data_IF_361447189665
#
_entry.id   IF_361447189665
#
_cell.length_a   1.000
_cell.length_b   1.000
_cell.length_c   1.000
_cell.angle_alpha   90.00
_cell.angle_beta   90.00
_cell.angle_gamma   90.00
#
_symmetry.space_group_name_H-M   'P 1'
#
loop_
_entity.id
_entity.type
_entity.pdbx_description
1 polymer ?
#
# COMPACT_ATOMS: atom_id res chain seq x y z
N UNK A 1 11.45 -19.75 -1.82
CA UNK A 1 10.89 -20.03 -0.34
C UNK A 1 11.86 -21.39 0.22
N UNK A 2 12.30 -20.85 1.76
CA UNK A 2 12.75 -22.20 2.73
C UNK A 2 11.71 -23.51 2.37
N UNK A 3 12.63 -24.52 1.87
CA UNK A 3 11.79 -25.44 1.50
C UNK A 3 10.60 -26.07 2.74
N UNK A 4 9.26 -26.49 2.46
CA UNK A 4 8.78 -27.21 3.28
C UNK A 4 8.39 -28.67 2.50
N UNK A 5 8.33 -29.96 3.49
CA UNK A 5 8.28 -31.11 2.96
C UNK A 5 6.58 -31.33 2.65
N UNK A 6 6.00 -31.83 2.03
CA UNK A 6 4.56 -32.23 1.63
C UNK A 6 4.13 -32.96 2.52
N UNK A 7 4.54 -34.35 3.22
CA UNK A 7 4.32 -35.05 3.89
C UNK A 7 4.17 -33.37 5.79
N UNK A 8 5.01 -32.50 5.90
CA UNK A 8 4.90 -31.73 7.01
C UNK A 8 3.69 -30.90 6.83
N UNK A 9 3.14 -30.10 5.14
CA UNK A 9 2.08 -29.84 5.04
C UNK A 9 0.64 -30.68 5.31
N UNK A 10 0.90 -32.08 4.78
CA UNK A 10 -0.11 -33.03 5.50
C UNK A 10 -0.13 -32.94 6.81
N UNK A 11 0.74 -33.00 7.37
CA UNK A 11 0.21 -32.35 8.89
C UNK A 11 -0.49 -31.71 9.51
N UNK A 12 -0.56 -30.80 8.72
CA UNK A 12 -1.20 -29.32 9.14
C UNK A 12 -2.68 -29.66 9.38
N UNK A 13 -2.93 -30.46 8.47
CA UNK A 13 -4.51 -31.19 8.16
C UNK A 13 -5.46 -29.67 7.51
N UNK A 14 -5.04 -28.88 6.05
CA UNK A 14 -5.36 -27.65 6.19
C UNK A 14 -6.24 -27.86 5.27
N UNK A 15 -6.45 -29.55 4.63
CA UNK A 15 -7.26 -29.68 3.68
C UNK A 15 -6.83 -30.40 2.15
N UNK A 16 -7.67 -30.80 1.54
CA UNK A 16 -7.68 -31.57 0.59
C UNK A 16 -6.04 -31.40 0.10
N UNK A 17 -5.30 -32.18 0.12
CA UNK A 17 -3.42 -32.29 -0.30
C UNK A 17 -3.46 -32.95 -1.62
N UNK A 18 -3.18 -33.09 -2.70
CA UNK A 18 -2.54 -33.58 -4.05
C UNK A 18 -1.93 -33.35 -4.51
N UNK A 19 -0.33 -34.42 -4.71
CA UNK A 19 1.03 -34.11 -5.96
C UNK A 19 1.67 -35.00 -5.52
N UNK A 20 2.37 -35.14 -6.19
CA UNK A 20 3.81 -36.27 -6.27
C UNK A 20 4.80 -35.53 -5.51
N UNK A 21 4.86 -34.41 -5.67
CA UNK A 21 6.30 -33.91 -5.03
C UNK A 21 6.82 -33.66 -3.24
N UNK A 22 8.00 -34.27 -3.03
CA UNK A 22 8.51 -34.21 -1.96
C UNK A 22 8.70 -33.03 -1.19
N UNK A 23 8.90 -32.03 -1.90
CA UNK A 23 9.20 -30.62 -0.96
C UNK A 23 8.58 -29.52 -2.10
N UNK A 24 8.25 -28.66 -1.45
CA UNK A 24 7.42 -27.58 -1.47
C UNK A 24 8.38 -26.19 -1.77
N UNK A 25 8.72 -25.40 -2.50
CA UNK A 25 9.47 -24.95 -3.23
C UNK A 25 8.98 -23.19 -3.11
N UNK A 26 7.90 -22.87 -3.28
CA UNK A 26 6.69 -21.55 -3.36
C UNK A 26 5.44 -22.17 -3.06
N UNK A 27 4.67 -21.08 -2.94
CA UNK A 27 3.14 -20.86 -2.79
C UNK A 27 2.57 -20.43 -3.40
N UNK A 28 1.86 -20.57 -4.50
CA UNK A 28 1.05 -19.52 -5.37
C UNK A 28 -0.74 -19.92 -5.51
N UNK A 29 -1.36 -18.59 -5.92
CA UNK A 29 -2.96 -19.01 -5.72
C UNK A 29 -3.30 -18.84 -7.44
N UNK A 30 -2.19 -17.74 -7.90
CA UNK A 30 -2.93 -17.41 -9.26
C UNK A 30 -1.71 -18.59 -10.36
N UNK A 31 -2.63 -20.27 -11.00
CA UNK A 31 -2.42 -21.22 -11.81
C UNK A 31 -0.87 -20.69 -13.07
N UNK A 32 -1.33 -19.25 -13.37
CA UNK A 32 -0.07 -18.98 -14.78
C UNK A 32 0.59 -18.66 -13.51
N UNK A 33 1.11 -18.19 -13.00
CA UNK A 33 2.34 -18.11 -12.20
C UNK A 33 3.03 -19.35 -11.39
N UNK A 34 2.74 -20.30 -11.75
CA UNK A 34 3.23 -21.59 -11.42
C UNK A 34 4.86 -22.07 -11.98
N UNK A 35 5.56 -22.05 -10.73
CA UNK A 35 6.77 -22.72 -11.21
C UNK A 35 6.97 -24.13 -10.68
N UNK A 36 7.98 -24.80 -11.28
CA UNK A 36 8.26 -26.29 -10.49
C UNK A 36 8.76 -26.06 -9.20
N UNK A 37 7.69 -27.12 -8.33
CA UNK A 37 8.16 -27.14 -7.06
C UNK A 37 7.26 -26.61 -6.15
N UNK A 38 6.08 -25.24 -6.81
CA UNK A 38 5.18 -24.82 -5.87
C UNK A 38 4.28 -25.49 -5.12
N UNK A 39 3.33 -25.12 -3.92
CA UNK A 39 2.52 -25.28 -3.99
C UNK A 39 1.25 -24.58 -4.42
N UNK A 40 0.56 -24.86 -4.90
CA UNK A 40 -0.82 -23.84 -5.79
C UNK A 40 -2.15 -24.29 -4.70
N UNK A 41 -2.18 -23.09 -3.83
CA UNK A 41 -3.50 -23.53 -3.17
C UNK A 41 -4.49 -22.53 -3.59
N UNK A 42 -5.45 -23.22 -3.52
CA UNK A 42 -6.84 -22.89 -4.81
C UNK A 42 -7.59 -22.57 -3.69
N UNK A 43 -8.36 -21.18 -4.06
CA UNK A 43 -9.30 -20.55 -3.21
C UNK A 43 -10.32 -20.07 -3.86
N UNK A 44 -11.42 -19.80 -3.36
CA UNK A 44 -12.64 -19.86 -4.20
C UNK A 44 -13.00 -20.54 -5.54
N UNK A 45 -12.86 -19.63 -6.93
CA UNK A 45 -12.49 -20.29 -7.78
C UNK A 45 -11.37 -20.72 -8.70
N UNK A 46 -10.09 -20.32 -7.82
CA UNK A 46 -9.07 -21.67 -8.07
C UNK A 46 -8.80 -22.94 -7.70
N UNK A 47 -10.53 -23.38 -7.86
CA UNK A 47 -10.41 -25.00 -7.18
C UNK A 47 -10.18 -25.57 -8.46
N UNK A 48 -10.76 -24.91 -9.58
CA UNK A 48 -11.16 -25.19 -11.01
C UNK A 48 -9.69 -25.69 -11.85
N UNK A 49 -8.59 -25.12 -11.26
CA UNK A 49 -7.52 -24.63 -11.78
C UNK A 49 -6.21 -25.61 -11.08
N UNK A 50 -6.84 -26.64 -10.21
CA UNK A 50 -5.30 -27.57 -9.61
C UNK A 50 -4.96 -28.28 -10.77
N UNK A 51 -5.51 -28.93 -11.36
CA UNK A 51 -5.03 -29.89 -12.97
C UNK A 51 -3.93 -28.96 -13.97
N UNK A 52 -4.16 -27.90 -14.25
CA UNK A 52 -3.81 -26.75 -15.26
C UNK A 52 -2.63 -26.74 -14.12
N UNK A 53 -2.63 -26.19 -12.50
CA UNK A 53 -1.08 -25.96 -11.98
C UNK A 53 -0.12 -27.43 -11.85
N UNK A 54 -0.97 -28.33 -11.67
CA UNK A 54 -0.09 -29.65 -12.26
C UNK A 54 0.77 -29.61 -13.08
N UNK A 55 -0.38 -29.75 -13.92
CA UNK A 55 0.12 -29.88 -15.62
C UNK A 55 1.48 -28.41 -15.88
N UNK A 56 1.31 -27.69 -15.20
CA UNK A 56 2.86 -26.44 -15.41
C UNK A 56 3.60 -26.51 -14.39
N UNK A 57 3.34 -27.55 -13.33
CA UNK A 57 5.05 -28.08 -12.54
C UNK A 57 4.55 -28.10 -11.26
N UNK A 58 3.56 -27.66 -10.81
CA UNK A 58 3.44 -27.79 -9.39
C UNK A 58 3.64 -28.98 -8.84
N UNK A 59 4.32 -29.04 -7.75
CA UNK A 59 4.46 -29.89 -6.42
C UNK A 59 3.19 -30.49 -5.94
N UNK A 60 2.34 -30.27 -5.44
CA UNK A 60 1.39 -30.30 -5.26
C UNK A 60 0.12 -29.07 -5.19
N UNK A 61 -1.37 -29.39 -5.11
CA UNK A 61 -2.47 -28.50 -5.03
C UNK A 61 -2.98 -29.01 -3.54
N UNK A 62 -3.18 -27.81 -3.10
CA UNK A 62 -4.10 -27.84 -1.89
C UNK A 62 -5.30 -26.83 -1.90
N UNK A 63 -6.39 -27.49 -1.74
CA UNK A 63 -7.58 -27.49 -1.61
C UNK A 63 -8.18 -27.12 -0.06
N UNK A 64 -7.94 -25.53 0.54
CA UNK A 64 -8.11 -25.49 2.13
C UNK A 64 -9.25 -25.55 2.46
N UNK A 65 -9.58 -26.50 3.56
CA UNK A 65 -11.13 -26.44 4.24
C UNK A 65 -11.35 -24.81 4.97
N UNK A 66 -10.10 -24.02 5.39
CA UNK A 66 -10.31 -22.91 5.94
C UNK A 66 -9.05 -21.95 5.08
N UNK A 67 -9.32 -21.47 4.18
CA UNK A 67 -8.26 -20.86 3.59
C UNK A 67 -7.08 -19.37 4.08
N UNK A 68 -7.89 -18.70 5.16
CA UNK A 68 -6.55 -18.31 5.76
C UNK A 68 -6.31 -18.42 6.70
N UNK A 69 -6.84 -19.68 7.52
CA UNK A 69 -5.75 -20.60 8.65
C UNK A 69 -4.67 -21.12 7.90
N UNK A 70 -4.96 -21.89 6.95
CA UNK A 70 -4.04 -22.65 5.75
C UNK A 70 -3.00 -21.40 5.77
N UNK A 71 -3.19 -20.47 5.00
CA UNK A 71 -2.18 -19.09 4.54
C UNK A 71 -1.50 -19.34 5.61
N UNK A 72 -2.29 -18.53 6.79
CA UNK A 72 -1.04 -18.69 8.27
C UNK A 72 -0.60 -19.45 8.76
N UNK A 73 -0.93 -21.28 8.84
CA UNK A 73 0.06 -22.13 8.98
C UNK A 73 1.15 -22.14 8.01
N UNK A 74 1.12 -22.11 6.88
CA UNK A 74 2.26 -22.16 5.62
C UNK A 74 2.94 -20.76 5.78
N UNK A 75 2.63 -19.67 5.71
CA UNK A 75 3.38 -18.63 6.39
C UNK A 75 4.26 -18.80 7.51
N UNK A 76 3.54 -19.23 8.54
CA UNK A 76 4.20 -19.69 10.39
C UNK A 76 5.03 -20.92 9.99
N UNK A 77 5.15 -21.67 9.41
CA UNK A 77 5.76 -23.11 9.34
C UNK A 77 7.27 -22.08 8.88
N UNK A 78 7.06 -21.29 7.38
CA UNK A 78 8.32 -20.87 6.68
C UNK A 78 8.82 -20.17 7.66
N UNK A 79 8.38 -18.91 7.97
CA UNK A 79 8.41 -18.10 9.48
C UNK A 79 9.21 -18.37 10.42
N UNK A 80 9.22 -19.94 11.07
CA UNK A 80 9.91 -20.03 12.23
C UNK A 80 11.07 -20.96 11.60
N UNK A 81 11.34 -20.82 10.80
CA UNK A 81 12.72 -21.46 10.11
C UNK A 81 13.25 -20.40 9.11
N UNK A 82 13.10 -19.06 9.64
CA UNK A 82 13.76 -18.08 9.13
C UNK A 82 14.39 -17.24 9.65
N UNK A 83 15.64 -16.65 10.15
CA UNK A 83 16.74 -15.98 10.85
C UNK A 83 16.05 -14.06 10.33
N UNK A 84 15.53 -13.96 9.34
CA UNK A 84 15.20 -12.95 8.98
C UNK A 84 14.30 -11.59 9.99
N UNK A 85 14.67 -10.57 9.79
CA UNK A 85 14.26 -9.45 10.79
C UNK A 85 12.90 -8.85 10.11
N UNK A 86 11.99 -8.86 10.83
CA UNK A 86 10.69 -8.78 10.37
C UNK A 86 10.33 -7.08 10.53
N UNK A 87 10.02 -6.21 9.54
CA UNK A 87 9.93 -4.97 9.75
C UNK A 87 8.13 -5.26 9.57
N UNK A 88 6.92 -4.71 10.11
CA UNK A 88 5.74 -4.66 10.07
C UNK A 88 5.44 -3.06 9.96
N UNK A 89 4.35 -2.76 8.72
CA UNK A 89 4.20 -1.70 8.41
C UNK A 89 2.73 -1.14 8.54
N UNK A 90 2.22 -0.60 9.19
CA UNK A 90 0.78 -0.09 9.38
C UNK A 90 0.75 1.18 9.34
N UNK A 91 -0.88 2.16 9.07
CA UNK A 91 -1.17 3.26 9.16
C UNK A 91 -2.10 3.50 8.00
N UNK A 92 -2.64 5.01 8.29
CA UNK A 92 -3.94 5.52 7.49
C UNK A 92 -3.65 5.62 5.80
N UNK A 93 -2.41 6.39 5.88
CA UNK A 93 -1.97 6.07 4.62
C UNK A 93 -0.32 5.88 4.87
N UNK A 94 0.33 5.84 3.55
CA UNK A 94 1.93 5.97 3.34
C UNK A 94 2.18 4.44 3.50
N UNK A 95 1.48 3.44 3.92
CA UNK A 95 1.97 2.23 3.96
C UNK A 95 2.66 1.31 2.91
N UNK A 96 2.32 1.83 1.86
CA UNK A 96 2.44 0.79 0.77
C UNK A 96 3.99 1.81 0.17
N UNK A 97 4.21 2.97 0.47
CA UNK A 97 5.29 3.85 -0.08
C UNK A 97 6.21 3.53 0.49
N UNK A 98 5.69 3.78 2.54
CA UNK A 98 7.06 3.44 3.15
C UNK A 98 7.20 2.08 2.77
N UNK A 99 6.72 0.83 2.32
CA UNK A 99 7.49 -0.53 2.24
C UNK A 99 8.77 -0.15 0.98
N UNK A 100 8.00 0.06 -0.06
CA UNK A 100 8.81 0.63 -1.03
C UNK A 100 9.74 0.97 -0.79
N UNK A 101 10.48 2.43 -0.44
CA UNK A 101 11.08 2.63 0.11
C UNK A 101 12.01 2.53 0.86
N UNK A 102 11.73 1.51 1.85
CA UNK A 102 12.42 0.76 3.08
C UNK A 102 13.23 -0.49 1.99
N UNK A 103 12.19 -0.86 1.10
CA UNK A 103 12.95 -2.01 0.12
C UNK A 103 14.03 -1.88 -0.33
N UNK A 104 14.06 -0.19 -1.09
CA UNK A 104 15.06 0.34 -1.91
C UNK A 104 16.18 0.63 -1.30
N UNK A 105 15.63 1.03 0.05
CA UNK A 105 17.14 1.29 1.07
C UNK A 105 17.74 0.10 1.58
N UNK A 106 17.19 -1.44 1.74
CA UNK A 106 18.02 -2.46 2.35
C UNK A 106 18.55 -2.86 1.14
N UNK A 107 17.59 -2.81 -0.29
CA UNK A 107 18.34 -3.95 -0.96
C UNK A 107 20.10 -3.44 -1.45
N UNK A 108 20.46 -2.71 -1.10
CA UNK A 108 22.10 -2.59 -1.71
C UNK A 108 23.16 -3.34 -0.71
N UNK A 109 22.24 -3.43 0.65
CA UNK A 109 23.43 -4.12 1.68
C UNK A 109 22.56 -5.33 2.86
N UNK A 110 21.27 -5.35 1.99
CA UNK A 110 20.45 -7.10 3.16
C UNK A 110 19.96 -7.55 1.78
N UNK A 111 20.03 -8.79 1.92
CA UNK A 111 19.05 -9.60 0.99
C UNK A 111 17.45 -9.42 2.03
N UNK A 112 16.63 -8.92 0.85
CA UNK A 112 15.73 -8.37 1.39
C UNK A 112 14.30 -9.34 0.77
N UNK A 113 13.59 -9.43 1.29
CA UNK A 113 11.81 -9.79 0.69
C UNK A 113 11.10 -8.45 1.42
N UNK A 114 9.85 -8.53 0.48
CA UNK A 114 8.87 -7.54 0.56
C UNK A 114 7.48 -7.88 0.19
N UNK A 115 6.68 -7.14 0.49
CA UNK A 115 5.23 -7.50 0.26
C UNK A 115 4.97 -6.58 -1.32
N UNK A 116 4.38 -7.25 -2.49
CA UNK A 116 4.39 -7.11 -3.40
C UNK A 116 2.88 -6.58 -3.73
N UNK A 117 2.82 -5.14 -4.59
CA UNK A 117 1.78 -4.42 -4.45
C UNK A 117 1.59 -4.04 -3.27
N UNK A 118 -0.06 -4.52 -2.59
CA UNK A 118 -0.51 -4.15 -1.24
C UNK A 118 -0.63 -5.63 -1.16
N UNK A 119 0.05 -6.63 -0.59
CA UNK A 119 -0.33 -7.87 -0.13
C UNK A 119 -0.05 -7.96 1.35
N UNK A 120 -1.19 -7.45 2.04
CA UNK A 120 -1.29 -6.95 3.31
C UNK A 120 -2.68 -7.05 4.46
N UNK A 121 -2.74 -8.50 3.78
CA UNK A 121 -4.24 -9.02 4.62
C UNK A 121 -3.60 -10.79 4.91
N UNK A 122 -4.72 -10.99 5.29
CA UNK A 122 -4.68 -12.42 5.50
C UNK A 122 -4.24 -13.46 4.72
N UNK A 123 -4.10 -12.99 3.64
CA UNK A 123 -3.28 -13.83 2.36
C UNK A 123 -2.28 -13.73 1.74
N UNK A 124 -2.34 -11.83 1.81
CA UNK A 124 -1.30 -11.43 1.17
C UNK A 124 0.16 -11.61 2.04
N UNK A 125 0.47 -11.40 3.37
CA UNK A 125 0.87 -11.24 4.43
C UNK A 125 1.36 -12.88 4.63
N UNK A 126 1.12 -14.07 4.82
CA UNK A 126 1.37 -15.19 4.64
C UNK A 126 1.95 -15.51 3.19
N UNK A 127 1.23 -15.17 2.18
CA UNK A 127 2.26 -15.37 0.86
C UNK A 127 3.44 -15.08 0.81
N UNK A 128 3.77 -13.53 1.17
CA UNK A 128 5.09 -12.77 1.10
C UNK A 128 5.91 -13.42 2.46
N UNK A 129 5.74 -14.37 3.49
CA UNK A 129 6.64 -15.30 4.04
C UNK A 129 6.93 -16.15 3.35
N UNK A 130 5.96 -16.73 2.33
CA UNK A 130 6.09 -17.88 1.81
C UNK A 130 7.23 -17.55 0.67
N UNK A 131 7.96 -16.50 0.50
CA UNK A 131 9.23 -16.34 -0.33
C UNK A 131 10.36 -15.95 0.43
N UNK A 132 10.27 -15.93 2.05
CA UNK A 132 11.48 -16.40 2.34
C UNK A 132 12.39 -17.35 2.43
N UNK A 133 13.85 -17.03 1.79
CA UNK A 133 14.68 -17.92 1.74
C UNK A 133 15.54 -18.26 2.76
N UNK A 134 16.44 -19.36 3.26
CA UNK A 134 17.35 -19.63 4.16
C UNK A 134 18.27 -18.41 4.32
N UNK A 135 18.74 -17.42 3.06
CA UNK A 135 19.81 -16.26 3.55
C UNK A 135 18.82 -15.07 3.08
N UNK A 136 17.53 -14.86 3.42
CA UNK A 136 16.94 -13.80 3.47
C UNK A 136 17.15 -13.05 5.22
N UNK A 137 17.66 -11.82 5.05
CA UNK A 137 18.26 -10.91 5.94
C UNK A 137 17.09 -10.01 6.81
N UNK A 138 16.13 -9.56 5.56
CA UNK A 138 14.80 -8.93 6.05
C UNK A 138 13.80 -9.43 5.77
N UNK A 139 12.52 -8.70 5.94
CA UNK A 139 11.48 -8.91 5.34
C UNK A 139 10.31 -7.59 5.73
N UNK A 140 9.58 -7.55 4.84
CA UNK A 140 9.13 -5.81 5.12
C UNK A 140 7.47 -6.46 4.34
N UNK A 141 6.71 -5.81 5.73
CA UNK A 141 5.32 -6.68 5.39
C UNK A 141 4.56 -5.10 5.67
N UNK A 142 3.85 -4.89 4.52
CA UNK A 142 2.41 -3.94 4.81
C UNK A 142 1.49 -4.72 5.88
N UNK A 143 0.54 -4.48 6.69
CA UNK A 143 -0.36 -4.81 7.84
C UNK A 143 -1.14 -4.12 7.50
N UNK A 144 -2.86 -4.22 6.91
CA UNK A 144 -4.16 -3.82 6.93
C UNK A 144 -4.58 -3.98 7.74
N UNK A 145 -5.65 -3.77 7.87
CA UNK A 145 -7.21 -4.14 8.88
C UNK A 145 -7.79 -3.39 7.86
N UNK A 146 -9.07 -3.80 8.64
CA UNK A 146 -10.70 -3.32 8.31
C UNK A 146 -11.56 -3.13 9.28
N UNK A 147 -11.18 -3.96 10.75
CA UNK A 147 -11.70 -4.26 12.15
C UNK A 147 -10.36 -4.40 13.23
N UNK A 148 -10.65 -4.57 14.49
CA UNK A 148 -9.72 -4.93 15.35
C UNK A 148 -9.16 -6.19 15.59
N UNK A 149 -8.16 -6.15 16.50
CA UNK A 149 -7.87 -7.87 16.18
C UNK A 149 -6.70 -8.03 15.19
N UNK A 150 -7.28 -7.89 13.86
CA UNK A 150 -6.48 -7.71 12.37
C UNK A 150 -5.07 -7.90 12.29
N UNK A 151 -4.58 -6.65 12.53
CA UNK A 151 -3.13 -6.23 12.97
C UNK A 151 -2.44 -7.12 14.05
N UNK A 152 -3.25 -7.37 15.09
CA UNK A 152 -2.35 -8.64 16.16
C UNK A 152 -1.95 -9.85 15.40
N UNK A 153 -3.99 -10.34 14.51
CA UNK A 153 -3.49 -11.71 13.88
C UNK A 153 -2.37 -11.84 13.10
N UNK A 154 -2.63 -11.13 12.17
CA UNK A 154 -1.02 -10.79 10.82
C UNK A 154 0.35 -10.81 11.93
N UNK A 155 0.05 -9.93 13.01
CA UNK A 155 1.44 -9.95 13.72
C UNK A 155 1.60 -11.61 14.37
N UNK A 156 0.71 -11.85 14.56
CA UNK A 156 1.06 -13.17 15.24
C UNK A 156 1.47 -14.32 14.35
N UNK A 157 1.30 -13.91 12.87
CA UNK A 157 2.23 -15.08 12.07
C UNK A 157 3.24 -14.25 11.79
N UNK A 158 3.43 -13.34 11.57
CA UNK A 158 4.60 -12.73 10.68
C UNK A 158 5.38 -12.17 12.21
N UNK A 159 5.54 -12.26 13.47
CA UNK A 159 6.12 -11.26 14.17
C UNK A 159 7.33 -10.76 14.17
N UNK A 160 6.88 -9.41 13.91
CA UNK A 160 8.11 -8.33 13.29
C UNK A 160 8.84 -7.93 14.93
N UNK A 161 10.17 -7.48 14.42
CA UNK A 161 10.67 -7.32 14.94
C UNK A 161 10.95 -5.62 15.55
N UNK A 162 10.28 -4.87 14.37
CA UNK A 162 10.51 -3.69 13.92
C UNK A 162 9.01 -3.57 13.45
N UNK A 163 8.55 -2.33 14.22
CA UNK A 163 7.05 -1.84 14.01
C UNK A 163 6.94 -0.26 13.26
N UNK A 164 6.29 0.06 12.56
CA UNK A 164 6.15 0.93 11.76
C UNK A 164 4.60 1.51 11.59
N UNK A 165 4.25 2.51 12.71
CA UNK A 165 3.01 3.14 12.07
C UNK A 165 3.15 4.55 11.63
N UNK A 166 3.09 4.74 10.04
CA UNK A 166 3.14 5.89 9.65
C UNK A 166 2.43 6.96 9.85
N UNK A 167 1.12 6.57 10.38
CA UNK A 167 -0.06 7.91 10.37
C UNK A 167 -1.19 7.41 11.14
N UNK A 168 -1.69 8.51 11.88
CA UNK A 168 -3.27 7.99 11.95
C UNK A 168 -4.21 9.14 11.58
N UNK A 169 -5.21 8.12 10.68
CA UNK A 169 -6.14 9.44 10.03
C UNK A 169 -7.48 8.73 9.71
N UNK A 170 -8.75 9.47 9.42
CA UNK A 170 -9.93 9.26 9.59
C UNK A 170 -9.94 7.81 8.58
N UNK A 171 -9.82 6.51 8.51
CA UNK A 171 -9.89 5.55 7.50
C UNK A 171 -10.76 4.45 8.57
N UNK A 172 -11.64 3.89 7.46
CA UNK A 172 -12.41 2.56 8.37
C UNK A 172 -13.13 2.71 9.05
N UNK A 173 -13.89 4.37 9.56
CA UNK A 173 -14.22 4.76 10.78
C UNK A 173 -15.96 3.86 10.52
N UNK A 174 -16.27 3.54 9.22
CA UNK A 174 -17.67 2.34 9.26
C UNK A 174 -17.17 1.20 10.27
N UNK A 175 -15.95 0.46 10.41
CA UNK A 175 -15.93 0.01 10.84
C UNK A 175 -15.25 -0.34 12.21
N UNK A 176 -14.50 0.34 12.73
CA UNK A 176 -13.64 1.12 14.00
C UNK A 176 -14.65 2.26 14.80
N UNK A 177 -15.04 2.51 14.09
CA UNK A 177 -16.02 3.70 14.62
C UNK A 177 -15.60 5.45 14.68
N UNK A 178 -14.23 5.19 15.33
CA UNK A 178 -13.60 6.92 15.70
C UNK A 178 -12.31 6.64 15.39
N UNK A 179 -12.02 7.78 15.63
CA UNK A 179 -10.23 8.26 15.24
C UNK A 179 -9.26 7.54 16.35
N UNK A 180 -10.57 7.20 17.36
CA UNK A 180 -9.49 6.30 18.74
C UNK A 180 -9.56 5.23 18.62
N UNK A 181 -10.85 4.40 17.52
CA UNK A 181 -11.00 2.89 17.13
C UNK A 181 -9.44 2.72 16.03
N UNK A 182 -9.57 3.71 15.24
CA UNK A 182 -8.40 3.56 14.24
C UNK A 182 -6.75 3.68 15.42
N UNK A 183 -6.59 4.41 15.82
CA UNK A 183 -5.61 4.53 17.13
C UNK A 183 -5.31 3.11 18.23
N UNK A 184 -6.79 2.54 17.90
CA UNK A 184 -6.43 1.35 18.72
C UNK A 184 -6.39 0.28 18.37
N UNK A 185 -6.63 0.22 16.71
CA UNK A 185 -6.65 -0.87 16.30
C UNK A 185 -4.98 -0.90 15.25
N UNK A 186 -4.36 0.26 15.33
CA UNK A 186 -2.62 0.35 14.67
C UNK A 186 -1.99 0.13 15.84
N UNK A 187 -2.19 0.37 17.00
CA UNK A 187 -1.68 -0.15 18.30
C UNK A 187 -1.38 -1.34 18.33
N UNK A 188 -2.49 -2.56 18.04
CA UNK A 188 -2.30 -3.66 18.38
C UNK A 188 -0.67 -3.98 17.58
N UNK A 189 -0.07 -3.38 16.47
CA UNK A 189 1.25 -3.65 16.13
C UNK A 189 1.86 -3.32 16.82
N UNK A 190 2.34 -2.58 17.93
CA UNK A 190 3.04 -1.88 18.83
C UNK A 190 3.45 -3.05 20.21
N UNK A 191 1.85 -3.71 20.72
CA UNK A 191 1.36 -4.42 21.27
C UNK A 191 2.15 -5.67 21.28
N UNK A 192 2.16 -6.04 19.76
CA UNK A 192 2.30 -7.41 19.59
C UNK A 192 4.07 -7.67 19.29
N UNK A 193 4.83 -6.06 19.38
CA UNK A 193 6.31 -6.30 19.56
C UNK A 193 7.02 -7.36 20.53
N UNK A 194 7.99 -8.10 20.29
CA UNK A 194 9.08 -8.57 21.56
C UNK A 194 9.45 -7.45 22.18
N UNK A 195 10.01 -8.19 23.40
CA UNK A 195 11.00 -7.04 24.26
C UNK A 195 12.33 -6.83 23.44
N UNK A 196 12.51 -5.46 23.77
CA UNK A 196 13.63 -5.01 22.74
C UNK A 196 13.02 -5.09 21.52
N UNK A 197 11.93 -5.03 21.10
CA UNK A 197 11.80 -4.51 19.58
C UNK A 197 11.64 -3.25 19.23
N UNK A 198 11.52 -2.48 18.33
CA UNK A 198 11.25 -1.85 18.10
C UNK A 198 10.20 -0.76 17.37
N UNK A 199 9.43 0.58 18.12
CA UNK A 199 8.28 0.90 17.48
C UNK A 199 8.70 2.04 16.94
N UNK A 200 8.13 2.73 15.57
CA UNK A 200 8.48 3.42 14.82
C UNK A 200 6.83 4.09 15.05
N UNK A 201 6.60 4.70 15.37
CA UNK A 201 5.02 5.94 15.80
C UNK A 201 5.49 7.28 15.63
N UNK A 202 4.01 8.11 15.15
CA UNK A 202 3.93 9.07 15.06
C UNK A 202 4.37 10.22 16.65
N UNK A 203 4.46 11.04 16.89
CA UNK A 203 4.89 11.65 18.04
C UNK A 203 4.39 11.99 18.74
N UNK A 204 2.47 12.07 18.66
CA UNK A 204 1.59 11.54 19.26
C UNK A 204 0.73 10.37 19.72
N UNK A 205 1.75 9.70 19.37
CA UNK A 205 0.94 8.06 18.93
C UNK A 205 1.10 7.55 20.66
N UNK A 206 0.24 6.91 21.43
CA UNK A 206 0.58 6.64 22.84
C UNK A 206 1.42 5.10 22.50
N UNK A 207 2.41 5.04 23.26
CA UNK A 207 3.10 3.76 23.84
C UNK A 207 3.05 3.75 25.08
N UNK A 208 2.68 2.16 25.65
CA UNK A 208 2.57 2.35 26.93
C UNK A 208 3.80 1.64 27.80
N UNK A 209 4.25 0.38 26.45
CA UNK A 209 4.97 -0.56 26.75
C UNK A 209 6.62 0.19 26.70
N UNK A 210 6.85 -0.09 28.17
CA UNK A 210 8.41 0.33 28.84
C UNK A 210 9.25 -0.57 27.78
N UNK A 211 9.30 -1.86 27.78
CA UNK A 211 9.86 -2.93 26.87
C UNK A 211 10.23 -3.22 25.16
N UNK A 212 10.07 -2.04 25.13
CA UNK A 212 10.19 -1.38 23.64
C UNK A 212 10.88 -0.33 23.35
N UNK A 213 11.44 -0.09 22.13
CA UNK A 213 12.48 1.03 21.88
C UNK A 213 11.66 2.12 20.93
N UNK A 214 11.42 3.06 21.43
CA UNK A 214 10.43 3.94 20.85
C UNK A 214 10.99 5.05 20.10
N UNK A 215 10.97 5.14 18.99
CA UNK A 215 11.05 6.52 18.29
C UNK A 215 10.17 6.77 17.27
N UNK A 216 10.19 8.55 17.67
CA UNK A 216 9.27 9.05 17.30
C UNK A 216 9.65 10.04 16.10
N UNK A 217 8.30 9.83 14.88
CA UNK A 217 8.33 10.46 13.42
C UNK A 217 7.91 11.88 13.72
N UNK A 218 8.82 13.17 13.05
CA UNK A 218 8.13 14.06 13.40
C UNK A 218 6.79 13.91 12.07
N UNK A 219 5.93 15.00 12.75
CA UNK A 219 5.12 15.40 11.43
C UNK A 219 5.24 15.97 10.20
N UNK A 220 6.16 16.97 9.94
CA UNK A 220 6.83 17.27 9.15
C UNK A 220 8.20 17.18 9.27
N UNK A 221 9.27 15.92 8.54
CA UNK A 221 10.56 15.89 8.77
C UNK A 221 11.44 17.19 8.24
N UNK A 222 12.60 17.37 8.00
CA UNK A 222 13.62 18.02 7.62
C UNK A 222 13.87 17.57 5.92
N UNK A 223 13.29 17.72 5.12
CA UNK A 223 13.28 17.85 3.50
C UNK A 223 13.54 19.07 3.04
N UNK A 224 14.27 18.50 1.50
CA UNK A 224 14.56 19.97 0.68
C UNK A 224 14.90 18.98 -0.58
N UNK A 225 14.01 20.01 -1.67
CA UNK A 225 14.10 19.41 -3.05
C UNK A 225 15.19 19.99 -3.49
N UNK A 226 16.02 19.66 -4.03
CA UNK A 226 17.11 19.61 -5.12
C UNK A 226 17.80 18.67 -6.41
N UNK A 227 17.46 19.30 -7.34
CA UNK A 227 17.81 19.08 -8.71
C UNK A 227 16.84 17.54 -9.25
N UNK A 228 15.75 18.20 -9.07
CA UNK A 228 14.58 17.04 -9.04
C UNK A 228 14.48 16.26 -8.03
N UNK A 229 15.19 16.18 -6.99
CA UNK A 229 15.33 14.91 -5.80
C UNK A 229 14.79 15.31 -4.60
N UNK A 230 14.50 14.63 -3.64
CA UNK A 230 13.92 15.12 -2.46
C UNK A 230 14.90 14.13 -1.40
N UNK A 231 15.87 15.51 -0.29
CA UNK A 231 17.03 14.86 0.29
C UNK A 231 16.26 15.07 1.70
N UNK A 232 16.35 13.51 2.84
CA UNK A 232 15.96 13.47 3.96
C UNK A 232 16.41 12.49 4.52
N UNK A 233 17.06 13.08 5.88
CA UNK A 233 17.81 12.46 6.54
C UNK A 233 19.09 11.97 5.85
N UNK A 234 19.74 12.80 5.54
CA UNK A 234 21.32 12.53 4.46
C UNK A 234 21.39 11.56 3.48
N UNK A 235 19.97 11.24 2.92
CA UNK A 235 19.29 10.56 1.62
C UNK A 235 18.84 11.10 0.67
N UNK A 236 19.47 10.82 -0.99
CA UNK A 236 18.76 11.78 -2.03
C UNK A 236 17.75 10.84 -2.74
N UNK A 237 16.70 11.19 -2.66
CA UNK A 237 15.31 10.43 -3.31
C UNK A 237 15.16 10.57 -4.52
N UNK A 238 14.71 9.63 -5.52
CA UNK A 238 14.00 9.90 -7.08
C UNK A 238 12.68 10.51 -7.25
N UNK A 239 12.24 11.47 -5.91
CA UNK A 239 10.89 11.56 -6.11
C UNK A 239 10.68 13.68 -5.64
N UNK A 240 9.68 13.98 -5.56
CA UNK A 240 9.50 15.52 -5.31
C UNK A 240 8.34 15.70 -4.41
N UNK A 241 7.37 14.84 -4.54
CA UNK A 241 5.87 14.94 -3.56
C UNK A 241 6.26 14.75 -1.96
N UNK A 242 6.10 15.92 -1.68
CA UNK A 242 6.17 16.35 -0.15
C UNK A 242 5.93 15.68 1.17
N UNK A 243 4.80 14.80 1.12
CA UNK A 243 4.12 13.60 1.67
C UNK A 243 5.12 12.57 1.87
N UNK A 244 6.00 12.51 0.65
CA UNK A 244 7.12 11.16 0.57
C UNK A 244 8.26 11.58 1.33
N UNK A 245 8.43 12.54 2.13
CA UNK A 245 9.34 12.64 2.65
C UNK A 245 8.99 12.08 4.63
N UNK A 246 7.79 12.17 4.67
CA UNK A 246 7.53 11.62 5.44
C UNK A 246 7.65 10.08 5.87
N UNK A 247 6.87 9.51 4.34
CA UNK A 247 7.24 7.91 4.20
C UNK A 247 8.77 7.59 4.42
N UNK A 248 9.59 8.61 3.66
CA UNK A 248 11.34 8.42 3.82
C UNK A 248 11.35 8.34 4.82
N UNK A 249 11.60 9.53 5.73
CA UNK A 249 11.82 9.73 7.05
C UNK A 249 11.58 8.29 8.30
N UNK A 250 10.22 7.68 7.68
CA UNK A 250 9.93 6.35 8.67
C UNK A 250 10.20 5.12 8.29
N UNK A 251 10.74 5.11 6.82
CA UNK A 251 11.59 4.72 6.08
C UNK A 251 12.86 4.03 6.62
N UNK A 252 13.44 5.75 6.80
CA UNK A 252 15.19 5.78 7.48
C UNK A 252 14.84 5.44 8.81
N UNK A 253 14.10 5.51 9.55
CA UNK A 253 14.22 5.00 11.13
C UNK A 253 14.03 3.51 11.01
N UNK A 254 13.03 3.04 10.05
CA UNK A 254 12.96 1.45 10.44
C UNK A 254 14.71 0.55 9.69
N UNK A 255 15.51 1.62 8.38
CA UNK A 255 16.52 1.04 8.58
C UNK A 255 17.63 1.19 9.35
N UNK A 256 17.70 2.25 10.27
CA UNK A 256 18.54 2.41 11.60
C UNK A 256 18.53 1.55 12.46
N UNK A 257 16.48 0.88 12.53
CA UNK A 257 16.31 0.23 13.43
C UNK A 257 17.20 -1.28 13.29
N UNK A 258 17.04 -1.49 12.33
CA UNK A 258 17.28 -2.76 11.34
C UNK A 258 18.99 -2.70 11.57
N UNK A 259 20.07 -1.73 12.08
CA UNK A 259 21.14 -1.47 11.98
C UNK A 259 21.99 -1.81 10.57
N UNK A 260 20.90 -1.08 9.52
CA UNK A 260 21.26 -1.00 7.57
C UNK A 260 22.36 0.27 7.97
N UNK A 261 23.20 0.57 7.32
CA UNK A 261 24.14 1.43 6.56
C UNK A 261 23.76 2.23 5.67
N UNK A 262 22.71 4.25 5.92
CA UNK A 262 22.02 4.74 4.86
C UNK A 262 22.84 5.00 3.76
N UNK A 263 22.38 4.69 2.35
CA UNK A 263 22.76 4.54 1.01
C UNK A 263 23.08 6.34 0.99
N UNK A 264 23.97 6.71 0.20
CA UNK A 264 23.92 8.42 -0.20
C UNK A 264 22.94 8.30 -0.90
N UNK A 265 22.22 7.88 -1.96
CA UNK A 265 21.31 7.90 -2.89
C UNK A 265 20.43 6.47 -3.40
N UNK A 266 18.87 6.60 -3.23
CA UNK A 266 18.27 5.82 -3.41
C UNK A 266 17.27 5.85 -5.11
N UNK A 267 17.10 5.11 -5.97
CA UNK A 267 16.12 5.66 -6.71
C UNK A 267 15.08 4.44 -6.00
N UNK A 268 13.59 5.34 -5.75
CA UNK A 268 12.46 3.98 -5.73
C UNK A 268 11.59 3.75 -6.90
N UNK A 269 11.31 2.78 -6.86
CA UNK A 269 10.20 2.38 -7.76
C UNK A 269 8.74 1.82 -7.01
N UNK A 270 7.86 3.18 -7.08
CA UNK A 270 6.86 3.02 -5.98
C UNK A 270 5.88 1.40 -6.65
N UNK A 271 5.05 0.89 -6.32
CA UNK A 271 3.73 0.27 -6.56
C UNK A 271 2.89 1.31 -7.60
N UNK A 272 2.45 0.38 -8.61
CA UNK A 272 1.69 1.17 -9.38
C UNK A 272 0.71 2.04 -8.97
N UNK A 273 0.46 2.78 -9.62
CA UNK A 273 -0.96 4.22 -9.43
C UNK A 273 -0.49 4.79 -8.04
N UNK A 274 0.53 5.05 -7.10
CA UNK A 274 0.89 5.62 -6.27
C UNK A 274 1.51 7.15 -6.48
N UNK A 275 0.63 7.89 -6.96
CA UNK A 275 0.95 9.36 -7.81
C UNK A 275 2.46 9.05 -9.08
N UNK A 276 2.03 8.29 -9.77
CA UNK A 276 2.97 7.93 -10.96
C UNK A 276 3.10 9.28 -11.58
N UNK A 277 3.64 9.63 -12.23
CA UNK A 277 3.88 11.14 -13.18
C UNK A 277 3.98 10.30 -14.61
N UNK A 278 3.27 10.65 -15.37
CA UNK A 278 3.39 10.02 -17.01
C UNK A 278 3.27 11.79 -17.67
N UNK A 279 4.16 12.08 -18.46
CA UNK A 279 4.08 13.05 -19.50
C UNK A 279 2.76 13.10 -20.17
N UNK A 280 2.21 14.08 -20.89
CA UNK A 280 1.12 14.41 -21.99
C UNK A 280 1.08 14.76 -22.63
N UNK A 281 0.79 15.52 -23.65
CA UNK A 281 0.91 16.45 -24.92
C UNK A 281 0.82 17.98 -24.87
N UNK A 282 1.37 18.22 -25.26
CA UNK A 282 1.46 19.86 -25.18
C UNK A 282 2.47 20.25 -24.04
N UNK A 283 3.35 19.75 -23.36
CA UNK A 283 4.13 19.48 -21.74
C UNK A 283 3.41 19.75 -20.56
N UNK A 284 2.15 18.78 -20.80
CA UNK A 284 1.12 18.20 -19.92
C UNK A 284 1.80 17.25 -18.67
N UNK A 285 1.45 16.59 -17.66
CA UNK A 285 1.28 15.79 -16.89
C UNK A 285 0.28 14.97 -15.85
N UNK A 286 0.48 13.69 -16.20
CA UNK A 286 -0.30 12.78 -15.61
C UNK A 286 -0.23 12.54 -13.99
N UNK A 287 -1.06 12.53 -13.21
CA UNK A 287 -0.25 12.17 -11.98
C UNK A 287 -1.89 11.29 -11.95
N UNK A 288 -1.21 9.81 -11.84
CA UNK A 288 -2.04 8.92 -11.48
C UNK A 288 -2.09 7.94 -9.81
N UNK A 289 -2.93 8.71 -9.06
CA UNK A 289 -3.38 8.27 -7.88
C UNK A 289 -3.88 7.59 -7.15
N UNK A 290 -4.49 6.85 -8.64
CA UNK A 290 -6.01 5.73 -8.61
C UNK A 290 -6.20 4.70 -7.42
N UNK A 291 -4.86 4.17 -6.53
CA UNK A 291 -5.03 3.57 -5.75
C UNK A 291 -5.68 3.01 -4.69
N UNK A 292 -6.12 4.23 -4.03
CA UNK A 292 -7.34 4.28 -2.87
C UNK A 292 -7.18 5.67 -2.47
N UNK A 293 -8.15 6.38 -1.82
CA UNK A 293 -8.50 7.53 -1.25
C UNK A 293 -9.35 7.44 0.00
N UNK A 294 -8.38 8.79 1.05
CA UNK A 294 -8.96 8.65 2.03
C UNK A 294 -8.63 10.88 2.35
N UNK A 295 -9.02 11.14 3.36
CA UNK A 295 -9.24 12.41 3.18
C UNK A 295 -7.96 12.90 3.46
N UNK A 296 -7.49 12.31 4.29
CA UNK A 296 -6.11 12.99 4.51
C UNK A 296 -4.76 12.69 3.19
N UNK A 297 -5.24 11.21 2.64
CA UNK A 297 -4.51 10.80 1.24
C UNK A 297 -5.20 11.87 0.23
N UNK A 298 -6.02 12.55 -0.05
CA UNK A 298 -6.64 13.70 -1.21
C UNK A 298 -5.99 14.46 -0.66
N UNK A 299 -5.84 15.18 0.57
CA UNK A 299 -5.30 16.43 0.71
C UNK A 299 -3.76 16.78 0.40
N UNK A 300 -3.06 15.43 0.70
CA UNK A 300 -1.49 15.15 -0.08
C UNK A 300 -1.76 15.23 -1.24
N UNK A 301 -2.64 14.59 -2.44
CA UNK A 301 -2.36 14.43 -3.23
C UNK A 301 -2.50 15.81 -4.57
N UNK A 302 -3.43 16.77 -3.95
CA UNK A 302 -4.09 18.28 -4.33
C UNK A 302 -2.77 18.73 -3.82
N UNK A 303 -1.78 19.07 -2.62
CA UNK A 303 -0.92 19.77 -2.24
C UNK A 303 -0.09 19.12 -3.44
N UNK A 304 0.14 17.79 -3.88
CA UNK A 304 1.50 17.94 -4.71
C UNK A 304 1.16 18.05 -6.26
N UNK A 305 -0.41 18.08 -6.57
CA UNK A 305 -0.53 18.46 -7.67
C UNK A 305 -0.08 20.09 -8.11
N UNK A 306 -0.52 21.08 -6.90
CA UNK A 306 -0.43 22.29 -6.88
C UNK A 306 1.05 22.92 -6.86
N UNK A 307 1.76 21.88 -6.15
CA UNK A 307 3.51 22.04 -6.24
C UNK A 307 4.02 21.67 -7.55
N UNK A 308 2.98 20.74 -8.19
CA UNK A 308 3.71 20.16 -9.37
C UNK A 308 3.63 21.06 -10.82
N UNK A 309 2.31 21.67 -10.83
CA UNK A 309 1.88 21.87 -11.80
C UNK A 309 2.28 23.01 -12.44
N UNK A 310 3.00 23.83 -11.16
CA UNK A 310 4.06 25.13 -12.27
C UNK A 310 2.69 26.08 -12.42
N UNK A 311 2.69 26.47 -14.03
CA UNK A 311 2.06 27.31 -14.85
C UNK A 311 0.96 26.63 -15.43
N UNK A 312 1.01 25.63 -15.39
CA UNK A 312 -0.05 24.30 -16.00
C UNK A 312 -1.33 24.50 -15.31
N UNK A 313 -2.59 24.68 -15.99
CA UNK A 313 -3.66 24.26 -15.72
C UNK A 313 -4.33 23.14 -14.63
N UNK A 314 -4.56 23.35 -13.44
CA UNK A 314 -4.49 21.96 -12.89
C UNK A 314 -6.09 21.72 -13.14
N UNK A 315 -6.22 20.24 -13.19
CA UNK A 315 -7.45 19.63 -13.27
C UNK A 315 -7.12 18.05 -12.18
N UNK A 316 -8.32 18.08 -11.87
CA UNK A 316 -8.45 17.40 -10.92
C UNK A 316 -9.96 16.11 -11.30
N UNK A 317 -9.92 15.01 -10.83
CA UNK A 317 -10.68 13.56 -11.25
C UNK A 317 -10.93 13.17 -10.25
N UNK A 318 -11.97 13.35 -9.51
CA UNK A 318 -11.56 12.69 -8.25
C UNK A 318 -13.08 11.86 -7.92
N UNK A 319 -13.03 10.15 -7.19
CA UNK A 319 -13.75 9.21 -7.14
C UNK A 319 -14.45 9.26 -5.60
N UNK A 320 -15.16 8.58 -5.57
CA UNK A 320 -15.51 8.36 -3.98
C UNK A 320 -14.34 7.99 -2.91
N UNK A 321 -14.40 8.74 -1.59
CA UNK A 321 -13.69 7.93 -0.73
C UNK A 321 -14.63 7.24 0.06
N UNK A 322 -14.15 5.70 0.07
CA UNK A 322 -14.89 4.73 0.78
C UNK A 322 -15.07 4.83 2.20
N UNK A 323 -15.81 3.95 2.66
CA UNK A 323 -15.19 3.91 4.06
C UNK A 323 -15.21 4.39 5.09
N UNK A 324 -15.97 5.88 5.11
CA UNK A 324 -15.51 6.57 6.10
C UNK A 324 -17.36 6.92 6.88
N UNK A 325 -18.22 5.64 6.35
CA UNK A 325 -19.37 5.72 7.86
C UNK A 325 -19.87 7.03 7.45
N UNK A 326 -21.06 7.37 8.38
CA UNK A 326 -21.98 8.57 8.39
C UNK A 326 -21.20 10.05 7.91
N UNK A 327 -19.64 10.06 8.60
CA UNK A 327 -19.25 11.19 7.90
C UNK A 327 -18.68 11.43 6.61
N UNK A 328 -19.20 10.38 5.58
CA UNK A 328 -18.44 10.73 4.24
C UNK A 328 -18.99 11.93 3.55
N UNK A 329 -20.21 12.18 4.02
CA UNK A 329 -20.56 13.72 2.89
C UNK A 329 -19.72 14.63 3.48
N UNK A 330 -19.58 15.20 4.93
CA UNK A 330 -18.92 15.66 5.26
C UNK A 330 -17.06 16.07 4.52
N UNK A 331 -16.89 15.08 5.01
CA UNK A 331 -15.68 14.56 4.27
C UNK A 331 -15.18 15.10 2.78
N UNK A 332 -16.19 14.33 1.77
CA UNK A 332 -16.10 14.89 0.51
C UNK A 332 -16.17 16.77 0.04
N UNK A 333 -16.92 17.38 1.26
CA UNK A 333 -17.90 18.16 1.09
C UNK A 333 -16.56 19.16 1.46
N UNK A 334 -15.18 18.62 2.21
CA UNK A 334 -14.40 19.65 3.18
C UNK A 334 -13.27 19.27 1.73
N UNK A 335 -12.74 18.45 1.27
CA UNK A 335 -12.11 18.05 0.25
C UNK A 335 -12.58 18.94 -1.23
N UNK A 336 -13.83 19.37 -1.67
CA UNK A 336 -14.12 19.91 -2.18
C UNK A 336 -14.08 21.68 -2.24
N UNK A 337 -13.58 21.93 -0.90
CA UNK A 337 -13.00 23.46 -0.35
C UNK A 337 -11.53 23.02 -0.57
N UNK A 338 -10.97 22.27 -0.04
CA UNK A 338 -9.27 22.03 -0.61
C UNK A 338 -8.92 21.88 -2.31
N UNK A 339 -9.84 21.63 -2.83
CA UNK A 339 -9.58 21.45 -4.49
C UNK A 339 -9.92 23.03 -4.90
N UNK A 340 -10.59 23.57 -4.35
CA UNK A 340 -10.68 25.53 -4.58
C UNK A 340 -9.70 25.92 -3.83
N UNK A 341 -9.05 25.97 -2.86
CA UNK A 341 -8.30 25.94 -1.87
C UNK A 341 -6.64 26.59 -3.01
N UNK A 342 -6.24 24.56 -3.82
CA UNK A 342 -5.27 24.52 -3.99
C UNK A 342 -5.46 25.17 -5.29
N UNK A 343 -6.05 25.85 -6.32
CA UNK A 343 -6.13 26.31 -7.49
C UNK A 343 -6.90 25.43 -8.57
N UNK A 344 -7.13 24.05 -8.30
CA UNK A 344 -7.62 23.65 -9.24
C UNK A 344 -9.12 24.25 -9.92
N UNK A 345 -8.68 24.39 -11.69
CA UNK A 345 -9.47 24.80 -12.51
C UNK A 345 -10.79 24.29 -13.41
N UNK A 346 -10.56 23.18 -13.26
CA UNK A 346 -11.49 21.69 -13.32
C UNK A 346 -11.83 20.69 -13.14
N UNK A 347 -12.55 20.08 -12.22
CA UNK A 347 -13.02 19.26 -11.44
C UNK A 347 -14.30 18.33 -12.21
N UNK A 348 -13.59 16.89 -12.16
CA UNK A 348 -14.45 16.02 -12.21
C UNK A 348 -15.13 14.86 -11.31
N UNK A 349 -15.77 14.84 -10.56
CA UNK A 349 -16.33 14.35 -9.25
C UNK A 349 -16.83 12.56 -9.89
N UNK A 350 -16.25 11.46 -9.91
CA UNK A 350 -17.10 10.29 -9.90
C UNK A 350 -17.37 9.44 -9.05
N UNK A 351 -18.41 9.04 -8.98
CA UNK A 351 -19.49 7.99 -8.09
C UNK A 351 -20.43 9.30 -6.98
N UNK A 352 -21.33 8.48 -6.94
CA UNK A 352 -22.37 9.44 -5.84
C UNK A 352 -21.55 10.22 -4.48
N UNK A 353 -20.85 9.87 -3.73
CA UNK A 353 -20.16 10.11 -2.91
C UNK A 353 -19.63 11.51 -3.07
N UNK A 354 -18.97 11.25 -4.38
CA UNK A 354 -17.94 12.69 -4.68
C UNK A 354 -19.06 13.28 -5.62
N UNK A 355 -20.22 13.52 -5.31
CA UNK A 355 -20.86 14.80 -5.07
C UNK A 355 -20.79 15.85 -4.03
N UNK A 356 -20.34 15.17 -3.52
CA UNK A 356 -20.17 16.82 -1.81
C UNK A 356 -18.69 17.10 -2.33
N UNK A 357 -18.08 17.01 -3.41
CA UNK A 357 -16.80 17.97 -3.68
C UNK A 357 -17.47 18.71 -4.55
N UNK A 358 -18.24 19.09 -4.95
CA UNK A 358 -19.18 20.02 -6.11
C UNK A 358 -19.69 20.97 -5.18
N UNK A 359 -20.06 20.28 -4.18
CA UNK A 359 -20.46 21.62 -2.77
C UNK A 359 -19.53 22.26 -2.18
N UNK A 360 -18.74 21.67 -1.70
CA UNK A 360 -17.43 22.31 -1.59
C UNK A 360 -16.47 23.54 -2.47
N UNK A 361 -16.75 23.11 -3.83
CA UNK A 361 -15.48 23.40 -4.72
C UNK A 361 -15.99 24.72 -4.93
N UNK A 362 -16.81 25.80 -4.59
CA UNK A 362 -17.33 27.07 -4.78
C UNK A 362 -15.70 27.49 -5.13
N UNK A 363 -16.30 27.97 -6.29
CA UNK A 363 -14.72 29.19 -7.49
C UNK A 363 -13.98 28.35 -8.29
N UNK A 364 -14.19 26.97 -8.40
CA UNK A 364 -13.70 26.40 -9.75
C UNK A 364 -14.50 26.68 -10.74
N UNK A 365 -13.97 26.50 -11.62
CA UNK A 365 -14.32 27.83 -13.25
C UNK A 365 -15.19 26.55 -14.21
N UNK A 366 -14.90 25.28 -13.49
CA UNK A 366 -15.36 24.06 -14.47
C UNK A 366 -15.54 23.04 -13.82
N UNK A 367 -16.93 22.31 -13.25
CA UNK A 367 -16.86 21.32 -12.54
C UNK A 367 -17.94 20.47 -13.65
N UNK A 368 -17.89 19.05 -13.04
CA UNK A 368 -18.78 17.83 -14.01
C UNK A 368 -18.72 17.07 -12.87
N UNK A 369 -19.89 15.96 -13.11
CA UNK A 369 -20.21 14.45 -12.86
C UNK A 369 -20.07 13.79 -13.35
N UNK A 370 -19.89 12.32 -12.66
CA UNK A 370 -19.72 10.89 -13.48
C UNK A 370 -20.39 10.14 -12.71
N UNK A 371 -21.41 9.01 -13.14
CA UNK A 371 -21.90 8.37 -12.34
C UNK A 371 -21.22 7.22 -11.94
N UNK A 372 -19.98 6.85 -12.76
CA UNK A 372 -18.88 5.38 -12.60
C UNK A 372 -17.74 6.11 -13.38
N UNK A 373 -16.54 5.43 -13.50
CA UNK A 373 -15.14 5.85 -13.55
C UNK A 373 -15.34 6.02 -15.62
N UNK A 374 -15.99 4.70 -16.25
CA UNK A 374 -16.85 4.50 -17.38
C UNK A 374 -17.33 5.80 -17.93
N UNK A 375 -18.17 6.19 -16.97
CA UNK A 375 -18.81 7.18 -17.51
C UNK A 375 -18.03 8.77 -17.48
N UNK A 376 -16.67 8.82 -16.73
CA UNK A 376 -15.62 9.52 -16.74
C UNK A 376 -15.13 10.00 -17.74
N UNK A 377 -14.58 9.00 -18.55
CA UNK A 377 -13.66 9.01 -19.31
C UNK A 377 -13.97 9.77 -20.70
N UNK A 378 -14.96 9.49 -21.23
CA UNK A 378 -15.67 10.94 -22.43
C UNK A 378 -15.31 12.17 -21.59
N UNK A 379 -16.01 12.29 -20.50
CA UNK A 379 -15.91 13.68 -19.92
C UNK A 379 -14.29 14.15 -19.70
N UNK A 380 -13.54 13.42 -19.25
CA UNK A 380 -12.36 13.77 -19.01
C UNK A 380 -11.57 14.06 -20.17
N UNK A 381 -11.53 13.37 -21.60
CA UNK A 381 -11.17 13.26 -22.65
C UNK A 381 -11.56 14.78 -23.33
N UNK A 382 -12.77 15.42 -22.95
CA UNK A 382 -13.20 16.44 -24.03
C UNK A 382 -12.96 17.54 -22.78
N UNK A 383 -12.48 17.71 -21.60
CA UNK A 383 -12.28 18.81 -20.32
C UNK A 383 -10.62 19.00 -20.69
N UNK A 384 -9.95 17.68 -20.70
CA UNK A 384 -8.24 18.30 -20.68
C UNK A 384 -7.81 18.78 -21.87
N UNK A 385 -6.86 19.79 -22.19
CA UNK A 385 -6.14 20.15 -22.77
C UNK A 385 -4.72 19.94 -23.24
N UNK A 386 -3.59 20.12 -23.92
CA UNK A 386 -2.51 20.07 -24.08
C UNK A 386 -2.00 20.97 -23.26
N UNK A 387 -1.32 20.27 -22.13
CA UNK A 387 -0.06 21.26 -21.26
C UNK A 387 -0.92 21.39 -19.97
N UNK A 388 -1.96 20.48 -19.94
CA UNK A 388 -2.39 20.13 -18.30
C UNK A 388 -1.83 19.55 -17.40
N UNK A 389 -2.23 20.10 -15.92
CA UNK A 389 -1.56 18.81 -15.00
C UNK A 389 -2.98 17.86 -14.68
N UNK A 390 -2.95 16.90 -14.40
CA UNK A 390 -4.12 16.49 -14.09
C UNK A 390 -3.88 14.93 -13.28
N UNK A 391 -4.85 15.53 -12.33
CA UNK A 391 -4.63 14.30 -10.86
C UNK A 391 -5.76 13.24 -11.15
N UNK A 392 -5.52 11.87 -11.53
CA UNK A 392 -6.36 11.10 -10.81
C UNK A 392 -6.84 10.33 -9.61
N UNK A 393 -7.51 10.50 -8.94
CA UNK A 393 -7.47 9.65 -7.38
C UNK A 393 -8.68 9.35 -7.35
N UNK A 394 -9.13 8.15 -6.52
CA UNK A 394 -9.85 7.29 -5.66
C UNK A 394 -9.53 6.37 -4.89
N UNK A 395 -10.83 6.11 -4.28
CA UNK A 395 -11.09 4.66 -3.94
C UNK A 395 -10.95 3.76 -4.91
N UNK A 396 -10.56 2.76 -4.38
CA UNK A 396 -10.16 0.97 -5.34
C UNK A 396 -11.15 0.98 -5.91
N UNK A 397 -12.31 0.91 -5.24
CA UNK A 397 -13.81 0.04 -5.50
C UNK A 397 -14.39 1.13 -7.14
N UNK A 398 -14.23 2.05 -7.28
CA UNK A 398 -14.20 3.26 -8.10
C UNK A 398 -13.49 2.85 -9.59
N UNK A 399 -12.61 1.89 -9.59
CA UNK A 399 -11.57 1.64 -10.33
C UNK A 399 -11.45 2.66 -11.81
N UNK A 400 -10.78 3.90 -11.13
CA UNK A 400 -10.35 4.95 -11.77
C UNK A 400 -9.39 5.11 -12.45
N UNK A 401 -8.42 4.09 -12.10
CA UNK A 401 -7.21 3.58 -13.28
C UNK A 401 -7.91 4.06 -14.86
N UNK A 402 -8.52 3.24 -14.83
CA UNK A 402 -9.10 3.60 -16.38
C UNK A 402 -9.21 4.56 -17.00
N UNK A 403 -9.36 5.73 -16.10
CA UNK A 403 -9.29 7.13 -16.48
C UNK A 403 -7.79 7.64 -17.04
N UNK A 404 -6.94 7.25 -15.71
CA UNK A 404 -5.89 7.44 -16.10
C UNK A 404 -4.83 6.70 -17.17
N UNK A 405 -5.58 5.41 -18.03
CA UNK A 405 -4.97 5.00 -18.67
C UNK A 405 -5.35 5.44 -20.23
N UNK A 406 -7.09 5.90 -20.46
CA UNK A 406 -7.05 6.04 -21.58
C UNK A 406 -6.43 7.84 -21.53
N UNK A 407 -6.19 8.46 -20.75
CA UNK A 407 -5.71 9.79 -20.63
C UNK A 407 -4.11 9.46 -21.32
N UNK A 408 -3.06 8.28 -20.74
CA UNK A 408 -2.09 8.04 -21.07
C UNK A 408 -1.94 7.38 -22.96
N UNK A 409 -3.30 6.88 -23.02
CA UNK A 409 -2.71 5.93 -24.45
C UNK A 409 -2.93 7.43 -25.68
N UNK A 410 -3.65 8.48 -25.21
CA UNK A 410 -3.66 9.25 -26.37
C UNK A 410 -2.09 10.24 -26.55
N UNK A 411 -0.79 10.13 -25.41
CA UNK A 411 0.16 10.25 -25.23
C UNK A 411 0.98 9.36 -26.10
N UNK A 412 0.61 7.80 -26.25
CA UNK A 412 1.42 7.38 -27.19
C UNK A 412 1.22 7.02 -28.39
#
# INVERSE_FOLDING_TARGET
MIPLRVAEISQLSLGELEGRGEEITGVQVDSRRIEPGDLFVSVGRGVDFGEDALARGAAATLVPTRPFEAFAALGRAVRNRSEARVVGITGSTGKTSTKDILAALCAPSARTVWAEASYNNEIGVPLTLCRLEPDTEVCILELAMRGFGQIADLCAIARPDVGVVTNVGPVHLELVGSLEGVLRAKGELVASLPAGGTAIVPEEFPVEREDVEVVRLLPEPEARVEDGRTLVGGVSFNFTAHHQAANAAAALAALDALGLPRPERVDVEFSRWRGEETPLPGGGLLINDAYNANPVSMKAALVHLAATAGSRRRVAVLGDMAELGSGAPSFHEQIGREVARYGVEALVAVGELARGYLAGASGVATTRWAADAEAAVPLVEELVEPGDCVLVKASRAVGLEVVAEALAAVSA
#
